data_IF_597091457014
#
_entry.id   IF_597091457014
#
_cell.length_a   1.000
_cell.length_b   1.000
_cell.length_c   1.000
_cell.angle_alpha   90.00
_cell.angle_beta   90.00
_cell.angle_gamma   90.00
#
_symmetry.space_group_name_H-M   'P 1'
#
loop_
_entity.id
_entity.type
_entity.pdbx_description
1 polymer ?
#
# COMPACT_ATOMS: atom_id res chain seq x y z
N UNK A 1 -2.65 -18.79 -34.51
CA UNK A 1 -2.99 -17.82 -33.85
C UNK A 1 -2.01 -16.57 -33.69
N UNK A 2 -1.53 -15.22 -34.17
CA UNK A 2 -0.58 -14.05 -33.54
C UNK A 2 -1.42 -13.75 -32.60
N UNK A 3 -0.67 -13.95 -32.03
CA UNK A 3 -1.79 -13.34 -30.68
C UNK A 3 -0.98 -11.46 -30.77
N UNK A 4 -1.83 -10.97 -30.58
CA UNK A 4 -1.58 -9.56 -31.20
C UNK A 4 -1.91 -8.90 -30.11
N UNK A 5 -2.12 -9.03 -28.87
CA UNK A 5 -2.22 -8.75 -27.70
C UNK A 5 -0.95 -8.52 -26.75
N UNK A 6 -0.92 -7.23 -26.06
CA UNK A 6 -0.55 -6.50 -25.42
C UNK A 6 -0.45 -7.02 -23.59
N UNK A 7 0.70 -7.47 -23.44
CA UNK A 7 0.85 -7.83 -21.96
C UNK A 7 1.22 -6.42 -21.14
N UNK A 8 -0.01 -5.53 -20.12
CA UNK A 8 0.78 -4.90 -19.56
C UNK A 8 0.53 -5.24 -18.08
N UNK A 9 1.89 -4.51 -17.57
CA UNK A 9 1.99 -5.04 -15.64
C UNK A 9 1.58 -4.03 -15.25
N UNK A 10 0.94 -4.20 -14.21
CA UNK A 10 0.32 -3.69 -12.96
C UNK A 10 1.29 -2.80 -12.53
N UNK A 11 0.74 -1.81 -11.83
CA UNK A 11 1.59 -0.85 -11.00
C UNK A 11 2.62 -1.42 -9.71
N UNK A 12 1.26 -2.72 -9.25
CA UNK A 12 1.70 -3.55 -8.03
C UNK A 12 2.94 -4.61 -8.02
N UNK A 13 3.43 -4.81 -9.93
CA UNK A 13 4.17 -5.51 -10.60
C UNK A 13 3.64 -6.86 -10.52
N UNK A 14 4.68 -7.72 -11.30
CA UNK A 14 3.89 -9.53 -11.48
C UNK A 14 5.25 -9.90 -10.40
N UNK A 15 4.97 -11.28 -10.63
CA UNK A 15 5.58 -12.23 -10.12
C UNK A 15 6.99 -12.66 -11.20
N UNK A 16 8.07 -13.27 -10.45
CA UNK A 16 9.23 -13.41 -11.70
C UNK A 16 8.64 -14.69 -12.45
N UNK A 17 8.43 -15.84 -11.59
CA UNK A 17 7.76 -16.86 -12.99
C UNK A 17 6.71 -16.45 -14.03
N UNK A 18 5.77 -15.28 -13.65
CA UNK A 18 5.21 -14.18 -14.77
C UNK A 18 5.68 -13.79 -16.25
N UNK A 19 7.04 -12.79 -15.50
CA UNK A 19 7.91 -12.62 -16.47
C UNK A 19 8.79 -13.40 -17.03
N UNK A 20 9.14 -14.55 -16.75
CA UNK A 20 9.50 -15.52 -17.00
C UNK A 20 8.64 -16.43 -18.49
N UNK A 21 7.53 -16.42 -18.15
CA UNK A 21 6.53 -17.14 -18.57
C UNK A 21 6.44 -16.07 -20.28
N UNK A 22 6.26 -14.79 -19.76
CA UNK A 22 5.84 -13.84 -21.08
C UNK A 22 7.45 -13.16 -22.10
N UNK A 23 8.45 -13.74 -21.84
CA UNK A 23 9.87 -13.86 -22.23
C UNK A 23 9.48 -15.14 -23.01
N UNK A 24 9.39 -15.88 -22.70
CA UNK A 24 9.42 -17.35 -23.45
C UNK A 24 9.05 -17.60 -24.26
N UNK A 25 7.31 -16.52 -24.08
CA UNK A 25 6.08 -16.98 -24.89
C UNK A 25 6.64 -15.74 -26.42
N UNK A 26 7.42 -15.12 -26.01
CA UNK A 26 8.13 -14.01 -27.01
C UNK A 26 6.62 -12.86 -27.18
N UNK A 27 6.31 -12.76 -25.67
CA UNK A 27 4.80 -12.03 -26.01
C UNK A 27 5.12 -10.11 -26.09
N UNK A 28 4.86 -9.28 -26.22
CA UNK A 28 4.62 -7.99 -26.08
C UNK A 28 4.46 -7.67 -24.90
N UNK A 29 5.38 -6.73 -24.00
CA UNK A 29 4.66 -6.08 -23.09
C UNK A 29 5.40 -5.09 -22.77
N UNK A 30 4.32 -4.09 -21.72
CA UNK A 30 4.29 -2.81 -21.16
C UNK A 30 5.14 -2.86 -19.65
N UNK A 31 5.70 -2.50 -19.19
CA UNK A 31 5.82 -2.76 -17.64
C UNK A 31 5.54 -1.39 -17.36
N UNK A 32 4.15 -1.28 -16.78
CA UNK A 32 3.90 -0.03 -16.07
C UNK A 32 4.07 -0.46 -14.42
N UNK A 33 4.90 -1.36 -13.90
CA UNK A 33 5.14 -1.36 -12.37
C UNK A 33 5.59 -0.10 -11.68
N UNK A 34 5.26 0.25 -10.81
CA UNK A 34 5.69 1.51 -10.09
C UNK A 34 7.22 1.55 -9.61
N UNK A 35 7.78 2.44 -9.97
CA UNK A 35 9.42 3.03 -9.56
C UNK A 35 9.91 2.63 -8.03
N UNK A 36 8.55 2.65 -7.47
CA UNK A 36 8.72 2.77 -5.96
C UNK A 36 8.79 1.27 -5.38
N UNK A 37 7.78 0.29 -6.14
CA UNK A 37 8.09 -0.73 -6.04
C UNK A 37 9.24 -1.54 -6.64
N UNK A 38 9.96 -1.26 -7.41
CA UNK A 38 10.91 -1.72 -8.55
C UNK A 38 12.27 -1.36 -7.61
N UNK A 39 12.23 -0.43 -6.61
CA UNK A 39 13.05 -0.02 -5.63
C UNK A 39 13.15 -1.40 -4.71
N UNK A 40 11.82 -1.81 -4.22
CA UNK A 40 10.79 -2.59 -2.95
C UNK A 40 12.41 -3.75 -3.45
N UNK A 41 12.08 -4.03 -4.72
CA UNK A 41 12.18 -5.44 -5.24
C UNK A 41 14.20 -5.41 -5.12
N UNK A 42 14.39 -3.54 -5.95
CA UNK A 42 16.02 -4.19 -5.58
C UNK A 42 16.77 -4.04 -4.14
N UNK A 43 16.14 -3.93 -3.60
CA UNK A 43 16.59 -3.45 -2.21
C UNK A 43 16.84 -5.10 -1.35
N UNK A 44 15.42 -5.81 -1.20
CA UNK A 44 15.56 -7.01 -1.18
C UNK A 44 16.29 -8.01 -1.90
N UNK A 45 16.48 -7.87 -3.34
CA UNK A 45 17.68 -8.72 -4.14
C UNK A 45 18.74 -8.24 -3.55
N UNK A 46 18.52 -7.28 -3.52
CA UNK A 46 20.44 -6.72 -2.53
C UNK A 46 20.77 -6.95 -1.15
N UNK A 47 19.96 -7.39 -0.19
CA UNK A 47 20.19 -7.28 0.87
C UNK A 47 20.26 -9.20 0.62
N UNK A 48 19.27 -10.04 0.48
CA UNK A 48 19.64 -11.36 -0.26
C UNK A 48 20.96 -11.63 -0.78
N UNK A 49 21.72 -11.45 -1.98
CA UNK A 49 22.68 -11.39 -2.40
C UNK A 49 23.90 -10.81 -1.20
N UNK A 50 23.74 -9.90 0.04
CA UNK A 50 24.83 -9.87 1.14
C UNK A 50 24.65 -11.15 2.31
N UNK A 51 24.03 -11.59 1.85
CA UNK A 51 23.91 -12.65 3.08
C UNK A 51 22.45 -12.11 4.31
N UNK A 52 21.65 -11.22 4.13
CA UNK A 52 20.91 -11.14 4.86
C UNK A 52 19.19 -12.09 4.67
N UNK A 53 19.02 -12.68 5.77
CA UNK A 53 17.72 -12.78 5.83
C UNK A 53 16.54 -12.13 5.46
N UNK A 54 15.98 -11.97 3.95
CA UNK A 54 14.80 -10.96 4.06
C UNK A 54 13.58 -11.21 4.73
N UNK A 55 12.96 -9.89 5.86
CA UNK A 55 11.95 -9.52 5.59
C UNK A 55 11.13 -8.57 5.08
N UNK A 56 10.03 -8.77 4.84
CA UNK A 56 9.20 -8.14 4.01
C UNK A 56 7.99 -7.83 5.21
N UNK A 57 7.95 -6.67 5.48
CA UNK A 57 6.83 -6.13 6.39
C UNK A 57 6.06 -5.65 5.41
N UNK A 58 4.62 -6.46 4.96
CA UNK A 58 3.33 -6.30 4.45
C UNK A 58 2.30 -7.09 4.74
N UNK A 59 1.07 -7.02 3.98
CA UNK A 59 0.91 -8.15 3.41
C UNK A 59 1.06 -9.27 2.70
N UNK A 60 1.28 -10.97 3.53
CA UNK A 60 1.53 -11.72 2.68
C UNK A 60 0.35 -12.04 0.90
N UNK A 61 -0.82 -11.41 1.19
CA UNK A 61 -1.85 -12.11 0.12
C UNK A 61 -1.59 -10.79 -0.62
N UNK A 62 -1.28 -9.57 -0.44
CA UNK A 62 -0.97 -8.84 -1.32
C UNK A 62 -0.43 -8.47 -3.02
N UNK A 63 -0.67 -8.55 -4.14
CA UNK A 63 0.14 -8.34 -5.22
C UNK A 63 0.96 -7.83 -5.31
N UNK A 64 1.58 -6.52 -4.41
CA UNK A 64 3.15 -6.25 -4.45
C UNK A 64 4.18 -7.14 -3.75
N UNK A 65 3.63 -7.44 -2.28
CA UNK A 65 4.56 -8.61 -1.49
C UNK A 65 4.62 -9.62 -2.37
N UNK A 66 3.75 -11.02 -3.05
CA UNK A 66 3.58 -11.49 -4.15
C UNK A 66 4.92 -11.49 -4.99
N UNK A 67 4.87 -10.13 -5.66
CA UNK A 67 5.56 -9.98 -6.66
C UNK A 67 7.06 -9.88 -5.91
N UNK A 68 7.24 -9.13 -5.22
CA UNK A 68 8.62 -8.95 -4.63
C UNK A 68 9.36 -10.01 -4.23
N UNK A 69 8.18 -11.45 -2.81
CA UNK A 69 9.17 -12.56 -2.47
C UNK A 69 8.99 -13.08 -3.31
N UNK A 70 8.68 -13.61 -4.96
CA UNK A 70 9.13 -14.29 -5.95
C UNK A 70 10.24 -14.09 -6.83
N UNK A 71 10.45 -12.54 -6.42
CA UNK A 71 12.17 -12.46 -6.94
C UNK A 71 13.00 -12.81 -5.66
N UNK A 72 12.76 -13.08 -4.34
CA UNK A 72 13.38 -13.69 -3.46
C UNK A 72 13.50 -14.88 -3.69
N UNK A 73 12.99 -15.76 -5.09
CA UNK A 73 12.91 -17.17 -5.04
C UNK A 73 11.88 -18.09 -3.72
N UNK A 74 11.04 -16.81 -3.31
CA UNK A 74 10.09 -17.30 -2.08
C UNK A 74 10.84 -17.60 -0.61
N UNK A 75 11.84 -17.21 -0.20
CA UNK A 75 12.45 -17.38 0.76
C UNK A 75 12.49 -16.23 1.95
N UNK A 76 11.75 -15.07 1.71
CA UNK A 76 11.43 -14.18 2.30
C UNK A 76 10.83 -14.46 3.33
N UNK A 77 10.45 -13.73 4.34
CA UNK A 77 9.59 -14.11 5.64
C UNK A 77 8.45 -12.56 5.29
N UNK A 78 7.14 -12.72 5.54
CA UNK A 78 6.15 -11.84 5.43
C UNK A 78 5.98 -11.56 6.98
N UNK A 79 6.06 -10.25 7.38
CA UNK A 79 5.17 -9.78 8.82
C UNK A 79 4.40 -8.86 8.63
N UNK A 80 3.49 -8.91 8.89
CA UNK A 80 2.08 -8.08 9.77
C UNK A 80 2.35 -7.47 10.84
N UNK A 81 3.29 -8.00 11.94
CA UNK A 81 3.44 -7.04 13.33
C UNK A 81 4.28 -7.41 13.69
N UNK A 82 5.17 -6.57 14.55
CA UNK A 82 6.07 -7.17 15.36
C UNK A 82 6.24 -8.71 15.88
N UNK A 83 7.85 -9.31 15.40
CA UNK A 83 8.07 -10.48 15.96
C UNK A 83 9.21 -10.51 15.81
N UNK A 84 10.22 -11.31 16.59
CA UNK A 84 11.60 -11.40 17.19
C UNK A 84 11.75 -12.68 16.04
N UNK A 85 13.14 -12.36 15.39
CA UNK A 85 13.31 -13.49 14.74
C UNK A 85 14.73 -13.63 14.71
N UNK A 86 14.87 -15.05 15.23
CA UNK A 86 16.42 -15.24 15.67
C UNK A 86 17.23 -15.18 14.02
N UNK A 87 18.61 -14.63 13.98
CA UNK A 87 19.77 -14.79 12.98
C UNK A 87 20.51 -13.68 12.30
N UNK A 88 20.96 -14.06 12.37
CA UNK A 88 22.77 -13.50 12.39
C UNK A 88 22.50 -12.47 11.65
N UNK A 89 22.39 -12.36 10.57
CA UNK A 89 21.90 -10.71 9.15
C UNK A 89 20.62 -10.84 9.14
N UNK A 90 19.72 -9.96 9.34
CA UNK A 90 17.83 -9.81 8.80
C UNK A 90 18.27 -8.54 8.04
N UNK A 91 17.33 -8.67 7.02
CA UNK A 91 17.30 -7.55 5.92
C UNK A 91 15.40 -6.85 5.96
N UNK A 92 15.37 -6.00 6.51
CA UNK A 92 14.23 -5.68 6.34
C UNK A 92 13.55 -4.80 5.26
N UNK A 93 12.60 -4.94 4.38
CA UNK A 93 11.93 -3.72 3.29
C UNK A 93 10.74 -3.88 4.50
N UNK A 94 9.93 -2.65 3.08
CA UNK A 94 8.22 -2.45 3.45
C UNK A 94 7.54 -2.45 1.90
N UNK A 95 6.04 -3.16 2.18
CA UNK A 95 5.25 -3.15 1.30
C UNK A 95 5.25 -1.00 0.98
N UNK A 96 5.06 -0.76 -0.40
CA UNK A 96 4.87 0.48 -0.55
C UNK A 96 3.39 0.99 0.35
N UNK A 97 2.59 0.61 0.30
CA UNK A 97 1.55 1.31 1.26
C UNK A 97 1.49 0.84 2.73
N UNK A 98 2.27 0.18 3.44
CA UNK A 98 2.07 -0.42 4.42
C UNK A 98 2.53 0.95 5.38
N UNK A 99 1.77 0.90 6.63
CA UNK A 99 2.06 2.27 7.83
C UNK A 99 3.38 2.21 8.49
N UNK A 100 3.85 3.40 8.45
CA UNK A 100 4.76 3.38 9.36
C UNK A 100 4.81 3.35 10.45
N UNK A 101 4.26 3.34 11.58
CA UNK A 101 3.83 2.59 13.30
C UNK A 101 4.43 1.55 12.83
N UNK A 102 3.67 0.21 12.35
CA UNK A 102 3.69 -1.34 11.88
C UNK A 102 4.96 -1.81 11.40
N UNK A 103 5.31 -0.77 10.81
CA UNK A 103 7.00 -1.16 9.83
C UNK A 103 8.22 -0.97 10.80
N UNK A 104 8.12 0.40 11.86
CA UNK A 104 8.75 1.16 12.80
C UNK A 104 8.97 -0.39 13.70
N UNK A 105 7.75 -0.84 14.14
CA UNK A 105 7.29 -1.71 15.09
C UNK A 105 7.97 -3.23 14.61
N UNK A 106 7.76 -3.69 13.50
CA UNK A 106 8.59 -4.95 13.22
C UNK A 106 9.95 -4.63 12.68
N UNK A 107 10.50 -3.80 12.95
CA UNK A 107 12.04 -3.08 12.52
C UNK A 107 12.66 -3.13 14.04
N UNK A 108 12.21 -2.64 14.94
CA UNK A 108 12.55 -3.17 16.21
C UNK A 108 12.52 -4.24 17.13
N UNK A 109 11.19 -4.94 16.70
CA UNK A 109 10.78 -6.51 16.87
C UNK A 109 12.17 -7.16 16.62
N UNK A 110 12.80 -7.19 15.67
CA UNK A 110 14.10 -7.83 14.69
C UNK A 110 15.21 -7.10 16.01
N UNK A 111 15.55 -6.36 16.08
CA UNK A 111 16.49 -6.17 17.18
C UNK A 111 16.40 -6.99 18.39
N UNK A 112 15.74 -7.48 18.77
CA UNK A 112 16.06 -8.61 19.90
C UNK A 112 16.39 -10.35 19.27
N UNK A 113 16.56 -10.84 18.55
CA UNK A 113 16.85 -12.09 17.77
C UNK A 113 18.36 -12.05 16.72
N UNK A 114 18.62 -10.86 16.43
CA UNK A 114 19.64 -10.49 15.10
C UNK A 114 21.05 -9.81 15.85
N UNK A 115 22.11 -10.32 15.24
CA UNK A 115 23.04 -9.71 15.37
C UNK A 115 23.20 -8.19 14.28
N UNK A 116 22.75 -8.29 13.61
CA UNK A 116 22.92 -6.96 11.92
C UNK A 116 21.52 -6.98 11.29
N UNK A 117 21.08 -6.13 12.04
CA UNK A 117 19.43 -5.79 11.54
C UNK A 117 19.97 -4.27 10.30
N UNK A 118 19.38 -4.83 9.12
CA UNK A 118 19.48 -3.94 8.16
C UNK A 118 18.06 -3.08 7.74
N UNK A 119 17.59 -1.87 8.07
CA UNK A 119 16.92 -1.45 7.06
C UNK A 119 16.51 -0.73 6.14
N UNK A 120 15.89 -0.63 5.11
CA UNK A 120 15.64 0.06 3.97
C UNK A 120 13.82 0.40 4.19
N UNK A 121 14.07 1.72 4.86
CA UNK A 121 12.30 1.82 4.33
C UNK A 121 11.80 2.80 3.22
N UNK A 122 11.24 1.39 2.22
CA UNK A 122 10.57 1.58 1.19
C UNK A 122 8.93 1.92 1.11
N UNK A 123 8.55 2.34 2.12
CA UNK A 123 7.25 3.17 2.14
C UNK A 123 7.64 4.23 1.22
N UNK A 124 6.37 4.35 0.31
CA UNK A 124 6.49 5.91 -1.02
C UNK A 124 5.85 6.89 0.19
N UNK A 125 6.48 7.91 -0.53
CA UNK A 125 6.74 8.99 -0.05
C UNK A 125 5.03 9.48 -0.44
N UNK A 126 4.35 9.27 -1.61
CA UNK A 126 3.11 9.75 -1.53
C UNK A 126 2.23 9.30 -0.88
N UNK A 127 2.45 8.02 -0.53
CA UNK A 127 1.90 7.50 1.02
C UNK A 127 1.46 8.09 1.95
N UNK A 128 2.78 8.60 2.52
CA UNK A 128 3.41 9.29 3.72
C UNK A 128 2.24 10.87 3.62
N UNK A 129 2.56 11.41 2.45
CA UNK A 129 1.94 12.59 2.23
C UNK A 129 0.54 12.51 2.27
N UNK A 130 0.20 11.45 1.63
CA UNK A 130 -1.43 11.43 1.85
C UNK A 130 -2.34 11.40 3.23
N UNK A 131 -1.10 10.63 4.07
CA UNK A 131 -1.66 10.16 5.10
C UNK A 131 -1.26 11.20 6.21
N UNK A 132 -0.10 11.72 6.52
CA UNK A 132 -0.50 13.37 7.08
C UNK A 132 -1.48 14.08 6.82
N UNK A 133 -1.82 14.24 5.03
CA UNK A 133 -2.84 15.41 4.97
C UNK A 133 -4.14 14.73 5.69
N UNK A 134 -4.60 13.30 5.67
CA UNK A 134 -5.47 12.91 6.00
C UNK A 134 -6.03 12.99 7.35
N UNK A 135 -4.87 12.94 8.43
CA UNK A 135 -4.49 13.62 9.72
C UNK A 135 -4.95 14.56 9.54
N UNK A 136 -4.25 16.13 8.86
CA UNK A 136 -4.56 17.30 9.44
C UNK A 136 -6.33 17.36 8.88
N UNK A 137 -6.59 17.32 8.10
CA UNK A 137 -7.72 17.58 7.21
C UNK A 137 -8.86 16.64 8.19
N UNK A 138 -8.72 15.60 8.88
CA UNK A 138 -9.65 15.32 10.11
C UNK A 138 -9.67 15.83 11.24
N UNK A 139 -8.69 16.52 11.51
CA UNK A 139 -8.90 17.41 12.78
C UNK A 139 -9.28 18.51 12.90
N UNK A 140 -9.91 18.89 11.08
CA UNK A 140 -10.50 20.33 11.77
C UNK A 140 -12.17 19.79 10.80
N UNK A 141 -12.34 19.06 10.50
CA UNK A 141 -13.82 18.92 10.03
C UNK A 141 -14.69 18.27 10.91
N UNK A 142 -16.14 18.18 10.75
CA UNK A 142 -17.13 17.90 11.90
C UNK A 142 -17.52 16.21 10.59
N UNK A 143 -17.12 15.93 9.52
CA UNK A 143 -17.14 14.62 9.19
C UNK A 143 -16.35 13.90 7.88
N UNK A 144 -15.65 13.30 8.03
CA UNK A 144 -14.72 12.50 7.36
C UNK A 144 -15.17 12.12 6.10
N UNK A 145 -14.92 11.71 4.83
CA UNK A 145 -15.54 10.71 4.22
C UNK A 145 -13.94 10.36 3.21
N UNK A 146 -13.97 8.84 3.14
CA UNK A 146 -12.36 8.61 2.34
C UNK A 146 -13.01 7.60 1.44
N UNK A 147 -13.01 8.30 0.31
CA UNK A 147 -13.51 7.62 -0.92
C UNK A 147 -12.33 6.35 -2.12
N UNK A 148 -12.64 5.29 -2.01
CA UNK A 148 -12.06 4.45 -3.29
C UNK A 148 -12.80 3.08 -2.46
N UNK A 149 -12.29 1.65 -3.13
CA UNK A 149 -12.04 0.66 -3.48
C UNK A 149 -11.98 -0.01 -1.74
N UNK A 150 -13.05 -1.33 -1.61
CA UNK A 150 -13.16 -1.47 0.10
C UNK A 150 -12.11 -2.78 -0.02
N UNK A 151 -11.08 -2.75 -1.12
CA UNK A 151 -10.61 -3.89 -1.46
C UNK A 151 -9.37 -3.14 -1.42
N UNK A 152 -8.79 -1.59 -1.49
CA UNK A 152 -7.98 -0.78 -1.51
C UNK A 152 -7.17 -0.69 -0.28
N UNK A 153 -5.79 -1.14 0.00
CA UNK A 153 -4.50 -1.05 1.19
C UNK A 153 -4.39 0.20 1.37
N UNK A 154 -4.59 0.88 0.78
CA UNK A 154 -4.28 2.49 0.69
C UNK A 154 -5.44 2.94 1.14
N UNK A 155 -6.07 2.73 0.78
CA UNK A 155 -7.88 3.45 0.95
C UNK A 155 -8.37 3.12 2.25
N UNK A 156 -8.24 1.83 2.51
CA UNK A 156 -8.11 0.95 4.18
C UNK A 156 -7.57 1.59 5.15
N UNK A 157 -6.19 2.01 4.76
CA UNK A 157 -5.29 2.88 5.32
C UNK A 157 -5.55 4.21 6.17
N UNK A 158 -5.68 5.10 4.79
CA UNK A 158 -6.70 6.34 5.04
C UNK A 158 -7.54 6.48 5.91
N UNK A 159 -8.38 5.71 5.34
CA UNK A 159 -10.15 5.63 6.77
C UNK A 159 -10.11 5.14 8.28
N UNK A 160 -8.41 3.67 8.43
CA UNK A 160 -8.46 3.68 10.04
C UNK A 160 -7.21 4.94 10.29
N UNK A 161 -6.47 6.04 9.67
CA UNK A 161 -6.59 7.18 10.31
C UNK A 161 -6.60 8.19 10.36
N UNK A 162 -7.78 8.32 9.94
CA UNK A 162 -8.63 9.60 9.65
C UNK A 162 -9.92 8.80 10.85
N UNK A 163 -10.09 7.68 11.23
CA UNK A 163 -11.17 7.38 11.85
C UNK A 163 -10.73 7.55 13.53
N UNK A 164 -9.28 7.45 13.34
CA UNK A 164 -8.37 7.48 15.15
C UNK A 164 -8.63 9.02 15.54
N UNK A 165 -8.50 10.03 14.48
CA UNK A 165 -8.98 11.66 15.08
C UNK A 165 -10.12 11.86 14.48
N UNK A 166 -10.53 11.50 13.83
CA UNK A 166 -12.20 11.64 13.50
C UNK A 166 -13.48 11.11 13.34
N UNK A 167 -13.80 10.39 14.63
CA UNK A 167 -14.63 9.36 14.72
C UNK A 167 -16.01 8.97 14.31
N UNK A 168 -16.32 10.33 13.27
CA UNK A 168 -17.23 10.34 12.43
C UNK A 168 -16.60 10.41 10.46
N UNK A 169 -15.89 9.46 10.70
CA UNK A 169 -14.86 9.12 9.55
C UNK A 169 -16.26 7.57 8.89
N UNK A 170 -16.01 7.62 7.20
CA UNK A 170 -16.51 6.64 6.89
C UNK A 170 -15.98 6.39 5.30
N UNK A 171 -15.88 5.42 5.34
CA UNK A 171 -14.81 4.56 3.94
C UNK A 171 -15.92 4.28 2.85
N UNK A 172 -16.32 5.17 1.72
CA UNK A 172 -17.26 5.12 0.64
C UNK A 172 -16.47 4.97 -0.58
N UNK A 173 -17.51 3.99 -1.46
CA UNK A 173 -17.12 3.93 -2.69
C UNK A 173 -17.86 4.53 -4.05
N UNK A 174 -18.90 5.15 -3.79
CA UNK A 174 -19.70 5.63 -4.48
C UNK A 174 -20.75 7.01 -3.65
N UNK A 175 -21.22 7.75 -4.83
CA UNK A 175 -22.81 8.60 -3.72
C UNK A 175 -23.83 7.94 -3.12
N UNK A 176 -24.01 6.65 -4.07
CA UNK A 176 -25.13 5.37 -2.87
C UNK A 176 -24.74 5.12 -1.84
N UNK A 177 -23.13 5.04 -1.45
CA UNK A 177 -23.08 4.58 0.08
C UNK A 177 -23.30 6.46 1.07
N UNK A 178 -23.24 7.54 0.64
CA UNK A 178 -23.85 8.11 1.30
C UNK A 178 -25.01 8.36 2.10
N UNK A 179 -24.57 8.48 3.53
CA UNK A 179 -25.96 8.30 4.37
C UNK A 179 -26.47 9.88 4.49
N UNK A 180 -27.37 10.91 4.63
CA UNK A 180 -27.57 12.09 4.74
C UNK A 180 -28.25 12.58 6.29
N UNK A 181 -27.79 11.22 7.06
CA UNK A 181 -28.13 11.68 8.56
C UNK A 181 -26.78 11.69 8.92
N UNK A 182 -25.40 11.34 8.38
CA UNK A 182 -24.09 11.42 8.48
C UNK A 182 -24.04 13.03 8.71
N UNK A 183 -24.91 14.05 7.99
CA UNK A 183 -24.70 15.08 7.57
C UNK A 183 -25.50 16.13 8.30
N UNK A 184 -26.58 15.77 9.36
CA UNK A 184 -27.22 16.86 10.30
C UNK A 184 -26.43 17.17 11.21
N UNK A 185 -26.53 18.81 11.11
CA UNK A 185 -25.88 19.36 12.43
C UNK A 185 -24.46 19.65 12.20
N UNK A 186 -23.48 19.35 10.84
CA UNK A 186 -22.55 19.81 10.98
C UNK A 186 -22.36 20.71 9.61
N UNK A 187 -21.21 21.29 9.98
CA UNK A 187 -20.80 22.50 8.99
C UNK A 187 -19.77 22.26 7.99
N UNK A 188 -18.54 21.27 8.55
CA UNK A 188 -17.35 20.84 7.37
C UNK A 188 -17.56 19.48 7.37
N UNK A 189 -17.26 19.34 6.11
CA UNK A 189 -16.93 17.48 5.44
C UNK A 189 -16.05 17.79 4.97
N UNK A 190 -14.88 16.87 5.21
CA UNK A 190 -13.93 16.54 4.38
C UNK A 190 -13.78 15.33 3.70
N UNK A 191 -13.71 15.61 2.31
CA UNK A 191 -13.43 14.23 1.25
C UNK A 191 -11.65 13.87 0.82
N UNK A 192 -11.24 13.02 0.40
CA UNK A 192 -10.17 12.51 0.12
C UNK A 192 -10.55 11.35 -0.55
N UNK A 193 -9.68 11.22 -1.63
CA UNK A 193 -9.51 9.54 -2.25
C UNK A 193 -8.25 9.07 -2.08
N UNK A 194 -8.54 7.53 -1.74
CA UNK A 194 -7.17 6.96 -2.10
C UNK A 194 -6.37 6.58 -3.49
N UNK A 195 -5.13 6.42 -3.45
CA UNK A 195 -4.36 6.43 -4.94
C UNK A 195 -5.01 5.67 -5.64
N UNK A 196 -5.64 5.13 -5.82
CA UNK A 196 -6.42 4.34 -7.55
C UNK A 196 -7.89 4.81 -7.12
N UNK A 197 -8.05 5.60 -6.27
CA UNK A 197 -9.76 6.54 -7.23
C UNK A 197 -9.55 7.88 -7.68
N UNK A 198 -10.51 7.51 -8.34
CA UNK A 198 -10.43 8.70 -10.02
C UNK A 198 -10.73 9.68 -9.47
N UNK A 199 -10.57 10.35 -10.22
CA UNK A 199 -10.72 11.93 -9.98
C UNK A 199 -12.21 12.31 -10.00
N UNK A 200 -12.74 11.82 -10.97
CA UNK A 200 -14.33 12.15 -11.17
C UNK A 200 -15.66 11.33 -10.15
N UNK A 201 -14.82 10.28 -9.60
CA UNK A 201 -15.13 10.05 -8.13
C UNK A 201 -15.27 11.06 -6.98
N UNK A 202 -14.44 11.47 -6.95
CA UNK A 202 -14.10 12.61 -6.21
C UNK A 202 -15.30 13.85 -6.15
N UNK A 203 -14.76 14.04 -7.73
CA UNK A 203 -15.83 15.21 -8.53
C UNK A 203 -17.56 15.33 -8.35
N UNK A 204 -17.92 14.08 -8.46
CA UNK A 204 -19.44 13.24 -8.64
C UNK A 204 -19.60 13.69 -6.73
N UNK A 205 -18.73 12.90 -5.26
CA UNK A 205 -19.11 13.30 -4.16
C UNK A 205 -19.03 14.49 -3.87
N UNK A 206 -18.22 15.18 -4.48
CA UNK A 206 -18.07 16.87 -3.88
C UNK A 206 -19.48 17.98 -4.54
N UNK A 207 -19.79 17.02 -5.48
CA UNK A 207 -21.22 17.78 -5.76
C UNK A 207 -22.51 17.49 -5.56
N UNK A 208 -22.70 15.91 -4.84
CA UNK A 208 -23.51 15.56 -3.88
C UNK A 208 -23.64 16.08 -3.04
N UNK A 209 -22.38 16.12 -1.96
CA UNK A 209 -22.55 16.87 -1.10
C UNK A 209 -23.09 18.35 -0.73
N UNK A 210 -22.69 18.78 -1.95
CA UNK A 210 -23.10 20.40 -2.05
C UNK A 210 -24.60 20.60 -2.19
N UNK A 211 -25.17 19.66 -2.27
CA UNK A 211 -26.54 19.38 -2.46
C UNK A 211 -27.42 18.96 -1.31
N UNK A 212 -26.99 18.81 -0.17
CA UNK A 212 -27.22 17.72 0.76
C UNK A 212 -27.15 18.75 1.97
#
# INVERSE_FOLDING_TARGET
MENDGIVVFRTHGIRKEEEAYICEKGLKSIDATCPFVKRVRKHAVYLRKHGYKVVIAGDKNHPEVKSVLSYLDNDGIVLRESCSIEGRKIGVVSQTTLNWETFRDIAAGLLGGAEEVRVYNTICRSTRERQKEVVETAGLVDVMLIAGGKNSSNTARLYEIAKQVQPRTYHIETEGDLDPEWFSGIRKVGLTGGASTPDFIIDSLDRRLKNL
#
